data_IF_136626735366
#
_entry.id   IF_136626735366
#
_cell.length_a   1.000
_cell.length_b   1.000
_cell.length_c   1.000
_cell.angle_alpha   90.00
_cell.angle_beta   90.00
_cell.angle_gamma   90.00
#
_symmetry.space_group_name_H-M   'P 1'
#
loop_
_entity.id
_entity.type
_entity.pdbx_description
1 polymer ?
#
# COMPACT_ATOMS: atom_id res chain seq x y z
N UNK A 1 -25.53 -3.67 -12.40
CA UNK A 1 -24.47 -3.78 -12.39
C UNK A 1 -23.67 -3.44 -11.19
N UNK A 2 -22.91 -3.96 -10.33
CA UNK A 2 -22.46 -4.12 -8.99
C UNK A 2 -21.26 -3.13 -8.92
N UNK A 3 -21.40 -1.64 -8.60
CA UNK A 3 -20.27 -1.09 -7.93
C UNK A 3 -18.75 -0.64 -8.40
N UNK A 4 -18.47 -1.32 -9.36
CA UNK A 4 -16.76 -1.38 -9.52
C UNK A 4 -16.43 -0.09 -10.02
N UNK A 5 -17.20 1.37 -9.41
CA UNK A 5 -17.06 2.69 -10.11
C UNK A 5 -16.26 3.32 -8.45
N UNK A 6 -15.20 3.50 -8.57
CA UNK A 6 -14.26 4.96 -8.63
C UNK A 6 -13.68 4.68 -6.95
N UNK A 7 -13.50 3.78 -6.38
CA UNK A 7 -12.62 3.64 -5.24
C UNK A 7 -10.79 3.30 -5.34
N UNK A 8 -10.89 2.69 -6.82
CA UNK A 8 -9.75 2.83 -7.04
C UNK A 8 -8.56 4.30 -6.71
N UNK A 9 -9.49 5.69 -6.97
CA UNK A 9 -9.78 6.86 -6.50
C UNK A 9 -9.21 7.14 -5.00
N UNK A 10 -10.21 6.27 -4.14
CA UNK A 10 -10.18 7.10 -2.66
C UNK A 10 -8.21 6.38 -2.32
N UNK A 11 -7.95 5.50 -2.62
CA UNK A 11 -6.82 4.70 -2.53
C UNK A 11 -5.49 5.47 -3.31
N UNK A 12 -5.76 6.70 -4.09
CA UNK A 12 -4.93 7.58 -4.69
C UNK A 12 -4.27 8.24 -4.32
N UNK A 13 -3.02 8.66 -4.14
CA UNK A 13 -2.10 9.61 -3.54
C UNK A 13 -0.98 8.84 -2.39
N UNK A 14 -0.47 9.84 -1.94
CA UNK A 14 0.75 8.94 -0.72
C UNK A 14 0.33 8.93 0.69
N UNK A 15 0.38 7.59 0.83
CA UNK A 15 0.04 7.29 2.16
C UNK A 15 1.48 6.24 3.41
N UNK A 16 1.54 7.57 4.15
CA UNK A 16 2.69 7.38 5.23
C UNK A 16 2.32 6.58 6.09
N UNK A 17 3.03 5.54 6.39
CA UNK A 17 2.66 4.48 7.68
C UNK A 17 4.65 4.55 8.46
N UNK A 18 4.41 4.44 9.61
CA UNK A 18 5.30 4.12 10.74
C UNK A 18 5.01 2.48 11.00
N UNK A 19 6.35 1.90 11.04
CA UNK A 19 6.72 0.70 11.56
C UNK A 19 6.92 0.39 13.02
N UNK A 20 6.99 -0.02 14.27
CA UNK A 20 7.17 -0.27 15.48
C UNK A 20 8.59 0.36 15.39
N UNK A 21 9.77 0.16 14.45
CA UNK A 21 10.95 0.30 14.47
C UNK A 21 11.07 1.93 14.01
N UNK A 22 10.21 2.22 14.24
CA UNK A 22 10.24 4.08 13.76
C UNK A 22 10.76 4.63 12.12
N UNK A 23 10.90 3.31 11.61
CA UNK A 23 11.37 3.47 10.33
C UNK A 23 9.68 3.99 9.39
N UNK A 24 10.18 4.78 8.52
CA UNK A 24 8.50 5.74 8.01
C UNK A 24 9.05 4.76 6.60
N UNK A 25 8.18 4.60 6.14
CA UNK A 25 8.43 4.25 4.28
C UNK A 25 6.19 5.12 3.71
N UNK A 26 6.60 5.36 2.14
CA UNK A 26 5.38 5.34 1.79
C UNK A 26 5.02 5.19 0.72
N UNK A 27 3.48 4.72 0.67
CA UNK A 27 3.07 3.91 -0.53
C UNK A 27 2.76 5.16 -1.12
N UNK A 28 2.77 4.89 -2.57
CA UNK A 28 2.26 5.94 -3.27
C UNK A 28 1.28 4.89 -4.64
N UNK A 29 0.25 5.48 -4.53
CA UNK A 29 -1.10 4.49 -5.06
C UNK A 29 -0.92 5.02 -6.26
N UNK A 30 -0.97 4.65 -7.51
CA UNK A 30 -1.09 5.42 -8.65
C UNK A 30 -2.03 4.63 -9.68
N UNK A 31 -2.82 5.65 -10.66
CA UNK A 31 -3.43 4.73 -11.75
C UNK A 31 -3.13 3.53 -12.01
N UNK A 32 -4.13 2.97 -12.82
CA UNK A 32 -3.76 1.68 -13.20
C UNK A 32 -3.26 0.67 -13.00
N UNK A 33 -3.57 0.50 -11.80
CA UNK A 33 -2.41 -0.88 -10.22
C UNK A 33 -1.60 -0.49 -10.36
N UNK A 34 -0.64 0.37 -10.26
CA UNK A 34 0.22 0.95 -10.34
C UNK A 34 0.68 1.11 -8.69
N UNK A 35 1.59 0.54 -7.66
CA UNK A 35 2.21 1.10 -6.73
C UNK A 35 3.70 1.55 -6.59
N UNK A 36 4.04 2.62 -5.76
CA UNK A 36 5.18 2.60 -5.39
C UNK A 36 5.51 2.39 -4.08
N UNK A 37 6.63 1.69 -3.37
CA UNK A 37 6.97 1.48 -2.15
C UNK A 37 8.26 2.86 -1.87
N UNK A 38 8.02 4.26 -1.04
CA UNK A 38 9.37 4.41 -1.32
C UNK A 38 9.50 4.61 0.15
N UNK A 39 10.98 4.41 0.45
CA UNK A 39 11.59 4.97 1.63
C UNK A 39 13.24 5.58 1.47
N UNK A 40 13.41 6.63 2.14
CA UNK A 40 14.97 6.73 2.39
C UNK A 40 16.19 6.00 2.79
N UNK A 41 16.93 6.34 1.57
CA UNK A 41 18.10 5.75 2.19
C UNK A 41 19.07 6.36 2.91
N UNK A 42 20.28 5.10 3.41
CA UNK A 42 21.18 6.11 4.35
C UNK A 42 21.86 6.83 4.32
N UNK A 43 21.70 7.25 3.51
CA UNK A 43 22.47 8.35 2.54
C UNK A 43 21.30 9.75 2.31
N UNK A 44 20.54 9.31 3.24
CA UNK A 44 18.95 10.21 2.90
C UNK A 44 18.17 10.49 1.40
N UNK A 45 19.27 9.82 0.30
CA UNK A 45 17.94 10.00 -1.32
C UNK A 45 16.95 8.94 -1.30
N UNK A 46 16.07 9.52 -1.49
CA UNK A 46 14.32 8.93 -1.71
C UNK A 46 14.71 7.99 -2.91
N UNK A 47 14.67 6.42 -2.51
CA UNK A 47 14.29 5.00 -3.30
C UNK A 47 12.86 4.38 -3.17
N UNK A 48 12.54 4.30 -4.77
CA UNK A 48 11.22 3.50 -4.74
C UNK A 48 11.59 2.11 -5.63
N UNK A 49 10.54 1.68 -5.11
CA UNK A 49 10.35 0.52 -6.02
C UNK A 49 8.61 -0.07 -6.34
N UNK A 50 8.62 -0.14 -7.60
CA UNK A 50 7.30 -0.27 -8.67
C UNK A 50 6.83 -1.55 -8.28
N UNK A 51 5.98 -1.77 -7.79
CA UNK A 51 5.15 -2.59 -7.85
C UNK A 51 3.62 -2.94 -8.35
N UNK A 52 3.01 -3.72 -8.15
CA UNK A 52 1.33 -3.73 -8.77
C UNK A 52 0.69 -3.77 -7.42
N UNK A 53 -0.66 -3.63 -7.72
CA UNK A 53 -2.08 -3.87 -6.68
C UNK A 53 -3.34 -3.70 -7.02
N UNK A 54 -3.99 -4.48 -6.71
CA UNK A 54 -5.27 -4.87 -6.92
C UNK A 54 -6.24 -4.76 -5.66
N UNK A 55 -7.13 -4.37 -6.22
CA UNK A 55 -8.42 -4.04 -4.47
C UNK A 55 -9.68 -4.93 -4.76
N UNK A 56 -10.23 -5.11 -3.63
CA UNK A 56 -11.55 -5.78 -3.80
C UNK A 56 -12.33 -4.81 -2.19
N UNK A 57 -13.11 -4.52 -2.65
CA UNK A 57 -13.57 -3.19 -1.85
C UNK A 57 -14.66 -4.34 -1.73
N UNK A 58 -15.56 -4.77 -1.74
CA UNK A 58 -16.77 -5.53 -1.58
C UNK A 58 -16.32 -6.97 -0.36
N UNK A 59 -15.48 -7.11 -0.11
CA UNK A 59 -15.02 -7.24 0.86
C UNK A 59 -15.13 -6.69 2.62
N UNK A 60 -15.65 -7.61 3.42
CA UNK A 60 -15.19 -6.58 5.03
C UNK A 60 -14.14 -7.86 5.99
N UNK A 61 -13.04 -7.72 5.85
CA UNK A 61 -12.66 -6.22 5.56
C UNK A 61 -11.89 -6.07 4.16
N UNK A 62 -11.80 -4.73 3.60
CA UNK A 62 -11.56 -4.89 2.04
C UNK A 62 -9.84 -5.50 2.18
N UNK A 63 -10.12 -6.15 0.78
CA UNK A 63 -8.74 -7.18 0.46
C UNK A 63 -8.02 -6.20 -0.38
N UNK A 64 -6.78 -6.19 -0.52
CA UNK A 64 -5.79 -5.59 -1.30
C UNK A 64 -4.45 -6.81 -1.65
N UNK A 65 -4.25 -6.89 -2.40
CA UNK A 65 -3.34 -7.88 -3.08
C UNK A 65 -1.82 -7.19 -3.93
N UNK A 66 -0.96 -7.36 -3.39
CA UNK A 66 0.28 -6.41 -3.34
C UNK A 66 1.18 -7.61 -4.46
N UNK A 67 1.50 -7.04 -5.77
CA UNK A 67 2.57 -7.87 -6.24
C UNK A 67 3.93 -7.80 -6.13
N UNK A 68 4.98 -8.40 -5.54
CA UNK A 68 6.14 -8.14 -5.61
C UNK A 68 7.46 -8.13 -6.72
N UNK A 69 6.49 -9.31 -7.38
CA UNK A 69 6.88 -9.65 -8.92
C UNK A 69 5.99 -10.00 -9.68
N UNK A 70 5.90 -11.20 -10.85
CA UNK A 70 5.40 -11.74 -11.89
C UNK A 70 4.53 -12.54 -10.79
N UNK A 71 5.63 -13.28 -9.90
CA UNK A 71 4.79 -14.65 -9.80
C UNK A 71 4.79 -14.49 -8.18
N UNK A 72 5.35 -13.19 -7.27
CA UNK A 72 4.89 -13.45 -5.97
C UNK A 72 4.04 -11.97 -5.64
N UNK A 73 2.57 -12.43 -5.03
CA UNK A 73 1.42 -11.71 -4.32
C UNK A 73 1.46 -11.89 -3.02
N UNK A 74 1.59 -10.89 -2.51
CA UNK A 74 1.05 -11.21 -1.18
C UNK A 74 -0.39 -10.40 -0.69
N UNK A 75 -1.30 -11.78 -0.20
CA UNK A 75 -2.70 -11.14 -0.15
C UNK A 75 -2.64 -11.05 1.31
N UNK A 76 -3.72 -9.72 1.88
CA UNK A 76 -3.77 -8.60 2.75
C UNK A 76 -5.03 -8.04 2.89
N UNK A 77 -5.58 -7.82 4.10
CA UNK A 77 -7.01 -7.19 4.29
C UNK A 77 -6.35 -5.49 4.29
N UNK A 78 -7.14 -4.46 4.62
CA UNK A 78 -7.16 -3.08 5.18
C UNK A 78 -8.40 -2.83 5.26
N UNK A 79 -8.57 -1.80 6.43
CA UNK A 79 -9.77 -1.02 6.32
C UNK A 79 -9.40 1.01 6.49
N UNK A 80 -10.17 1.42 5.95
CA UNK A 80 -10.34 2.86 5.78
C UNK A 80 -11.13 3.46 6.81
N UNK A 81 -10.39 4.19 7.40
CA UNK A 81 -11.49 4.94 8.88
C UNK A 81 -11.89 5.70 8.87
N UNK A 82 -13.08 6.37 9.19
CA UNK A 82 -13.57 7.73 9.34
C UNK A 82 -12.93 8.70 9.34
N UNK A 83 -11.46 8.74 10.36
CA UNK A 83 -10.30 9.97 10.46
C UNK A 83 -9.75 9.98 9.19
N UNK A 84 -9.56 9.05 7.83
CA UNK A 84 -8.97 8.81 6.37
C UNK A 84 -7.93 8.42 6.93
N UNK A 85 -7.44 7.43 7.55
CA UNK A 85 -6.63 6.55 7.48
C UNK A 85 -6.73 5.13 7.23
N UNK A 86 -5.82 4.71 6.68
CA UNK A 86 -5.66 3.39 6.48
C UNK A 86 -5.43 2.67 7.38
N UNK A 87 -5.70 2.19 7.70
CA UNK A 87 -5.40 0.24 8.45
C UNK A 87 -5.02 -0.74 7.60
N UNK A 88 -3.77 -1.47 7.58
CA UNK A 88 -3.34 -2.45 6.65
C UNK A 88 -2.43 -3.57 7.32
N UNK A 89 -2.87 -5.10 6.91
CA UNK A 89 -2.64 -6.12 7.76
C UNK A 89 -1.23 -6.48 6.82
N UNK A 90 0.07 -5.63 7.22
CA UNK A 90 0.99 -6.16 6.81
C UNK A 90 1.89 -7.74 7.21
N UNK A 91 1.68 -7.31 8.88
CA UNK A 91 2.54 -8.25 9.36
C UNK A 91 1.97 -9.59 9.05
N UNK A 92 2.82 -10.94 9.02
CA UNK A 92 2.38 -11.90 9.21
C UNK A 92 1.98 -12.66 7.76
N UNK A 93 2.36 -11.56 6.63
CA UNK A 93 1.23 -11.71 4.93
C UNK A 93 3.11 -12.63 4.51
N UNK A 94 2.36 -13.05 3.60
CA UNK A 94 3.81 -13.37 2.42
C UNK A 94 3.48 -13.81 1.57
N UNK A 95 4.03 -14.01 0.47
CA UNK A 95 3.78 -14.57 -0.89
C UNK A 95 3.31 -16.05 -0.56
N UNK A 96 2.00 -16.61 -1.52
CA UNK A 96 1.50 -17.70 -0.88
C UNK A 96 1.02 -18.40 0.24
N UNK A 97 0.75 -17.23 1.44
CA UNK A 97 0.03 -17.99 2.37
C UNK A 97 -1.24 -17.08 2.31
N UNK A 98 -2.43 -17.79 2.53
CA UNK A 98 -3.77 -17.36 2.66
C UNK A 98 -4.02 -15.95 3.09
N UNK A 99 -4.59 -15.38 2.28
CA UNK A 99 -4.93 -13.90 3.20
C UNK A 99 -5.82 -13.83 4.53
N UNK A 100 -5.36 -12.90 5.47
CA UNK A 100 -5.72 -13.10 6.87
C UNK A 100 -7.14 -12.33 6.38
N UNK A 101 -8.15 -12.84 7.52
CA UNK A 101 -9.69 -12.66 7.47
C UNK A 101 -10.22 -11.34 8.40
N UNK A 102 -8.75 -10.81 9.16
CA UNK A 102 -9.06 -9.88 10.18
C UNK A 102 -7.53 -9.27 10.08
N UNK A 103 -7.57 -7.49 10.49
CA UNK A 103 -6.90 -6.90 11.22
C UNK A 103 -6.42 -7.37 12.62
N UNK A 104 -5.29 -7.11 12.96
CA UNK A 104 -4.66 -7.36 13.66
C UNK A 104 -4.37 -6.03 14.63
N UNK A 105 -4.02 -6.30 16.12
CA UNK A 105 -3.39 -4.62 16.69
C UNK A 105 -2.02 -4.27 15.98
N UNK A 106 -1.41 -4.58 15.85
CA UNK A 106 -0.46 -4.71 14.82
C UNK A 106 -0.12 -4.35 13.48
N UNK A 107 -1.70 -4.31 12.86
CA UNK A 107 -1.90 -3.38 11.78
C UNK A 107 -1.36 -2.06 11.47
N UNK A 108 -0.57 -2.12 10.38
CA UNK A 108 -0.14 -0.92 9.82
C UNK A 108 -0.85 0.39 9.69
N UNK A 109 -0.49 1.46 10.41
CA UNK A 109 -1.79 2.75 10.47
C UNK A 109 -0.69 3.77 9.04
N UNK A 110 -1.19 3.93 8.12
CA UNK A 110 -1.01 4.76 6.96
C UNK A 110 -1.98 5.96 7.31
N UNK A 111 -1.37 7.55 7.23
CA UNK A 111 -2.19 8.63 6.96
C UNK A 111 -1.74 8.90 5.61
N UNK A 112 -3.02 9.62 5.01
CA UNK A 112 -2.80 10.33 3.38
C UNK A 112 -2.16 11.60 3.83
N UNK A 113 -0.72 11.40 2.97
CA UNK A 113 -0.06 12.93 3.45
C UNK A 113 0.23 13.66 1.96
N UNK A 114 -1.01 13.19 0.69
CA UNK A 114 -0.53 13.97 -0.64
C UNK A 114 -1.66 13.28 -1.56
N UNK A 115 -2.43 13.98 -2.26
CA UNK A 115 -2.95 13.59 -3.23
C UNK A 115 -2.09 12.84 -4.51
N UNK A 116 -0.94 13.63 -4.75
CA UNK A 116 -0.01 12.86 -5.69
C UNK A 116 -0.21 11.97 -6.16
N UNK A 117 0.05 11.51 -7.17
CA UNK A 117 0.17 10.10 -7.57
C UNK A 117 1.53 9.40 -8.06
N UNK A 118 2.22 10.77 -8.58
CA UNK A 118 3.64 10.61 -9.19
C UNK A 118 4.41 10.49 -8.11
N UNK A 119 5.63 9.81 -8.03
CA UNK A 119 6.54 10.26 -7.18
C UNK A 119 6.84 11.04 -7.40
N UNK A 120 8.44 12.04 -6.30
CA UNK A 120 8.82 13.15 -6.19
C UNK A 120 10.02 13.08 -6.97
N UNK A 121 10.24 14.55 -7.68
CA UNK A 121 11.43 14.59 -8.70
C UNK A 121 12.50 13.69 -8.67
N UNK A 122 13.08 14.22 -7.33
CA UNK A 122 14.29 13.82 -6.18
C UNK A 122 13.80 11.84 -6.67
N UNK A 123 13.18 11.38 -6.37
CA UNK A 123 13.11 9.51 -6.44
C UNK A 123 13.49 9.07 -7.07
N UNK A 124 14.83 8.40 -6.96
CA UNK A 124 15.37 7.23 -7.59
C UNK A 124 14.09 5.88 -7.97
N UNK A 125 14.01 5.47 -8.87
CA UNK A 125 13.01 3.87 -9.06
C UNK A 125 14.25 3.29 -9.14
N UNK A 126 14.23 2.32 -8.29
CA UNK A 126 14.99 1.16 -8.48
C UNK A 126 14.23 -0.06 -8.99
N UNK A 127 15.04 -0.96 -9.92
CA UNK A 127 14.59 -2.05 -10.23
C UNK A 127 15.47 -3.29 -10.04
N UNK A 128 14.64 -4.12 -10.05
CA UNK A 128 15.55 -5.50 -10.11
C UNK A 128 16.05 -6.30 -11.07
#
# INVERSE_FOLDING_TARGET
APASINIDKQLLGQWQGTVPSGQSFTFVFAPEGKLFLMAKGPDGAARAKEMRYKVNLGAKPMHIDVGLSSTEIVQTVFELTPEGQMRLQLQGTNPGQPRPNSLNEQATVFKKVSEATALPADTQVIGY
#
